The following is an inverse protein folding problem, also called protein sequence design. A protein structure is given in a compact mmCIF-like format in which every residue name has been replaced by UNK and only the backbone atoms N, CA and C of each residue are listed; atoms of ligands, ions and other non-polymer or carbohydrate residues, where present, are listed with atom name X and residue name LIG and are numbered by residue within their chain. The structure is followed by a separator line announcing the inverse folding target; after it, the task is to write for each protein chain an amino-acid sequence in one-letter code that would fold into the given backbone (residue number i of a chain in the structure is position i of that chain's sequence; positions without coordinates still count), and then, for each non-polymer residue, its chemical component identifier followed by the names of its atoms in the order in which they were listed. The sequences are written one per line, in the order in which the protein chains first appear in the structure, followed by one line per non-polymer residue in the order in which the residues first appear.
data_IF_501794611280
#
_entry.id   IF_501794611280
#
_cell.length_a   1.000
_cell.length_b   1.000
_cell.length_c   1.000
_cell.angle_alpha   90.00
_cell.angle_beta   90.00
_cell.angle_gamma   90.00
#
_symmetry.space_group_name_H-M   'P 1'
#
loop_
_entity.id
_entity.type
_entity.pdbx_description
1 polymer ?
#
# COMPACT_ATOMS: atom_id res chain seq x y z
N UNK A 1 -21.85 -7.47 -2.93
CA UNK A 1 -21.43 -6.63 -4.27
C UNK A 1 -21.41 -7.26 -5.43
N UNK A 2 -20.72 -8.52 -5.56
CA UNK A 2 -20.85 -9.64 -7.05
C UNK A 2 -22.35 -9.60 -7.50
N UNK A 3 -23.81 -10.07 -6.29
CA UNK A 3 -24.72 -9.72 -7.26
C UNK A 3 -25.03 -8.77 -7.44
N UNK A 4 -25.44 -7.74 -7.37
CA UNK A 4 -25.55 -6.28 -8.05
C UNK A 4 -24.98 -5.97 -9.16
N UNK A 5 -23.49 -6.33 -9.68
CA UNK A 5 -22.95 -5.77 -10.44
C UNK A 5 -23.08 -7.21 -11.01
N UNK A 6 -23.36 -8.40 -11.44
CA UNK A 6 -23.73 -9.50 -12.13
C UNK A 6 -25.19 -9.10 -12.93
N UNK A 7 -26.07 -8.45 -11.61
CA UNK A 7 -27.27 -8.10 -12.11
C UNK A 7 -27.63 -6.94 -12.50
N UNK A 8 -26.94 -6.29 -12.72
CA UNK A 8 -26.74 -5.14 -13.38
C UNK A 8 -26.18 -5.59 -14.52
N UNK A 9 -25.37 -5.91 -14.82
CA UNK A 9 -24.74 -6.19 -16.51
C UNK A 9 -25.59 -7.30 -16.93
N UNK A 10 -26.07 -8.08 -16.40
CA UNK A 10 -26.80 -8.94 -16.84
C UNK A 10 -28.21 -8.30 -17.49
N UNK A 11 -28.87 -6.81 -16.71
CA UNK A 11 -30.12 -6.51 -17.57
C UNK A 11 -29.60 -5.41 -18.34
N UNK A 12 -28.20 -5.37 -18.48
CA UNK A 12 -27.61 -4.22 -19.59
C UNK A 12 -27.63 -4.71 -20.97
N UNK A 13 -27.64 -5.84 -21.09
CA UNK A 13 -27.40 -6.78 -21.92
C UNK A 13 -28.88 -7.82 -22.28
N UNK A 14 -29.74 -6.89 -21.95
CA UNK A 14 -31.48 -7.44 -22.51
C UNK A 14 -31.87 -8.71 -21.49
N UNK A 15 -31.01 -9.30 -20.49
CA UNK A 15 -31.96 -9.98 -20.12
C UNK A 15 -32.44 -9.74 -18.81
N UNK A 16 -33.04 -11.02 -18.41
CA UNK A 16 -34.61 -10.96 -17.53
C UNK A 16 -34.45 -11.81 -16.32
N UNK A 17 -34.07 -11.18 -15.19
CA UNK A 17 -34.19 -12.02 -13.90
C UNK A 17 -35.93 -11.83 -13.20
N UNK A 18 -36.34 -13.07 -13.36
CA UNK A 18 -37.75 -13.59 -12.43
C UNK A 18 -37.72 -14.05 -10.82
N UNK A 19 -36.35 -13.93 -10.14
CA UNK A 19 -36.36 -14.61 -9.26
C UNK A 19 -35.39 -13.59 -7.88
N UNK A 20 -35.03 -14.27 -7.09
CA UNK A 20 -34.52 -12.98 -6.13
C UNK A 20 -32.68 -13.87 -6.10
N UNK A 21 -31.53 -13.57 -6.39
CA UNK A 21 -30.46 -14.36 -5.76
C UNK A 21 -30.25 -14.54 -4.41
N UNK A 22 -30.12 -16.11 -3.95
CA UNK A 22 -29.73 -16.16 -3.07
C UNK A 22 -28.64 -17.34 -2.31
N UNK A 23 -28.27 -17.04 -1.19
CA UNK A 23 -26.76 -17.72 -0.91
C UNK A 23 -27.15 -19.19 -0.96
N UNK A 24 -26.27 -19.85 -1.61
CA UNK A 24 -26.34 -21.52 -1.29
C UNK A 24 -25.13 -22.14 -1.51
N UNK A 25 -25.12 -23.65 -1.61
CA UNK A 25 -24.31 -24.08 -2.12
C UNK A 25 -24.24 -25.01 -3.36
N UNK A 26 -23.33 -24.72 -4.50
CA UNK A 26 -23.21 -25.11 -5.52
C UNK A 26 -23.86 -26.49 -5.62
N UNK A 27 -24.90 -26.85 -6.52
CA UNK A 27 -24.93 -28.17 -6.64
C UNK A 27 -24.20 -28.88 -7.22
N UNK A 28 -24.43 -30.68 -6.41
CA UNK A 28 -23.39 -31.66 -6.73
C UNK A 28 -23.96 -32.03 -8.76
N UNK A 29 -22.62 -32.09 -9.61
CA UNK A 29 -22.96 -32.03 -11.03
C UNK A 29 -22.95 -31.13 -11.27
N UNK A 30 -23.01 -29.71 -10.86
CA UNK A 30 -23.11 -28.58 -11.58
C UNK A 30 -21.37 -28.26 -12.19
N UNK A 31 -21.51 -28.06 -13.80
CA UNK A 31 -20.57 -27.95 -14.84
C UNK A 31 -20.16 -26.38 -14.68
N UNK A 32 -18.59 -26.33 -14.58
CA UNK A 32 -17.52 -24.83 -14.51
C UNK A 32 -18.41 -24.41 -15.82
N UNK A 33 -18.97 -23.43 -16.40
CA UNK A 33 -18.98 -22.38 -17.47
C UNK A 33 -18.57 -21.60 -17.79
N UNK A 34 -17.84 -21.04 -16.95
CA UNK A 34 -16.88 -19.61 -17.22
C UNK A 34 -16.15 -19.54 -15.75
N UNK A 35 -14.72 -19.27 -16.21
CA UNK A 35 -13.76 -18.80 -15.11
C UNK A 35 -13.13 -17.26 -15.28
N UNK A 36 -13.45 -16.52 -14.48
CA UNK A 36 -12.81 -15.37 -14.11
C UNK A 36 -11.49 -15.36 -13.68
N UNK A 37 -10.41 -15.21 -14.13
CA UNK A 37 -9.18 -14.41 -12.80
C UNK A 37 -9.20 -13.70 -12.35
N UNK A 38 -8.60 -13.26 -11.52
CA UNK A 38 -8.44 -12.06 -10.85
C UNK A 38 -6.77 -11.81 -11.37
N UNK A 39 -6.48 -10.55 -11.37
CA UNK A 39 -5.20 -10.17 -11.37
C UNK A 39 -4.17 -10.61 -10.60
N UNK A 40 -3.12 -10.25 -10.49
CA UNK A 40 -1.89 -11.56 -9.91
C UNK A 40 -1.52 -9.99 -8.66
N UNK A 41 -1.13 -10.96 -7.17
CA UNK A 41 -0.88 -10.17 -6.05
C UNK A 41 -0.21 -8.91 -6.39
N UNK A 42 1.01 -9.50 -7.34
CA UNK A 42 1.73 -8.33 -7.95
C UNK A 42 0.89 -6.98 -8.18
N UNK A 43 0.70 -7.19 -9.22
CA UNK A 43 -0.75 -6.29 -9.71
C UNK A 43 -1.56 -5.52 -9.04
N UNK A 44 -2.06 -6.26 -8.01
CA UNK A 44 -2.91 -5.71 -7.23
C UNK A 44 -2.44 -4.63 -6.13
N UNK A 45 -1.01 -5.21 -5.31
CA UNK A 45 -0.21 -4.11 -4.93
C UNK A 45 0.25 -2.86 -5.80
N UNK A 46 0.29 -3.39 -6.71
CA UNK A 46 0.88 -2.28 -7.58
C UNK A 46 -0.14 -0.84 -7.61
N UNK A 47 -1.28 -1.51 -8.12
CA UNK A 47 -2.29 -0.67 -8.48
C UNK A 47 -2.63 -0.23 -6.72
N UNK A 48 -2.93 -0.79 -5.86
CA UNK A 48 -3.28 -0.27 -4.97
C UNK A 48 -2.00 0.87 -4.17
N UNK A 49 -0.86 0.87 -4.22
CA UNK A 49 0.05 1.96 -4.15
C UNK A 49 0.45 2.93 -5.28
N UNK A 50 0.37 2.83 -6.27
CA UNK A 50 0.57 3.88 -7.52
C UNK A 50 -0.76 5.07 -7.27
N UNK A 51 -1.97 4.25 -7.33
CA UNK A 51 -3.25 5.43 -6.98
C UNK A 51 -3.79 5.25 -5.84
N UNK A 52 -3.14 4.74 -4.28
CA UNK A 52 -3.56 4.83 -3.27
C UNK A 52 -4.83 4.37 -3.17
N UNK A 53 -5.48 3.54 -3.37
CA UNK A 53 -6.56 2.56 -3.64
C UNK A 53 -6.56 1.94 -2.49
N UNK A 54 -7.71 2.27 -1.36
CA UNK A 54 -8.04 2.47 -0.02
C UNK A 54 -8.69 1.21 0.28
N UNK A 55 -9.89 0.67 -0.95
CA UNK A 55 -10.59 -0.63 -0.93
C UNK A 55 -9.47 -1.95 -1.46
N UNK A 56 -8.28 -1.83 -2.26
CA UNK A 56 -7.69 -2.65 -2.56
C UNK A 56 -6.62 -2.58 -1.27
N UNK A 57 -6.50 -1.45 -0.56
CA UNK A 57 -5.18 -2.23 0.85
C UNK A 57 -6.30 -2.26 1.45
N UNK A 58 -7.50 -2.09 2.06
CA UNK A 58 -7.74 -2.85 3.03
C UNK A 58 -8.32 -5.07 3.01
N UNK A 59 -8.79 -4.61 1.50
CA UNK A 59 -8.68 -6.21 0.79
C UNK A 59 -7.40 -6.93 1.23
N UNK A 60 -6.25 -6.25 1.00
CA UNK A 60 -4.76 -6.57 1.10
C UNK A 60 -4.77 -6.91 2.81
N UNK A 61 -4.81 -6.57 3.40
CA UNK A 61 -5.08 -6.74 5.15
C UNK A 61 -5.59 -7.64 5.46
N UNK A 62 -7.06 -8.13 4.90
CA UNK A 62 -8.42 -8.83 5.09
C UNK A 62 -7.69 -10.51 4.52
N UNK A 63 -6.50 -10.03 3.13
CA UNK A 63 -6.31 -11.47 2.86
C UNK A 63 -4.81 -12.41 3.51
N UNK A 64 -3.96 -11.60 4.41
CA UNK A 64 -3.40 -11.76 5.50
C UNK A 64 -4.01 -12.91 6.79
N UNK A 65 -5.20 -13.38 6.26
CA UNK A 65 -5.76 -14.19 7.46
C UNK A 65 -7.20 -14.70 6.63
N UNK A 66 -6.69 -15.50 4.92
CA UNK A 66 -7.67 -15.92 4.48
C UNK A 66 -7.40 -17.35 4.69
N UNK A 67 -6.44 -17.95 5.02
CA UNK A 67 -6.41 -19.45 5.43
C UNK A 67 -6.85 -19.99 6.64
N UNK A 68 -7.00 -19.11 7.74
CA UNK A 68 -7.84 -19.63 8.70
C UNK A 68 -9.19 -19.07 8.79
N UNK A 69 -9.72 -19.14 8.00
CA UNK A 69 -11.35 -19.08 7.70
C UNK A 69 -12.08 -17.58 7.94
N UNK A 70 -13.32 -17.12 7.74
CA UNK A 70 -13.95 -15.96 7.48
C UNK A 70 -12.54 -14.84 7.88
N UNK A 71 -12.06 -13.89 7.15
CA UNK A 71 -11.29 -12.53 6.94
C UNK A 71 -12.06 -11.60 8.23
N UNK A 72 -11.18 -11.24 8.80
CA UNK A 72 -11.71 -10.28 9.69
C UNK A 72 -10.37 -8.81 10.27
N UNK A 73 -10.54 -7.60 9.93
CA UNK A 73 -9.19 -6.63 10.61
C UNK A 73 -9.11 -6.86 11.73
N UNK A 74 -9.38 -7.50 12.97
CA UNK A 74 -9.26 -8.01 14.15
C UNK A 74 -7.94 -9.25 13.93
N UNK A 75 -8.49 -10.11 13.49
CA UNK A 75 -7.35 -11.23 12.91
C UNK A 75 -6.33 -11.26 11.76
N UNK A 76 -6.67 -10.25 11.43
CA UNK A 76 -5.54 -9.80 10.20
C UNK A 76 -4.40 -8.64 11.09
N UNK A 77 -4.75 -8.09 12.02
CA UNK A 77 -3.83 -7.45 12.86
C UNK A 77 -3.36 -7.84 13.90
N UNK A 78 -3.97 -9.45 14.30
CA UNK A 78 -3.26 -10.36 14.95
C UNK A 78 -2.12 -11.26 14.27
N UNK A 79 -2.31 -11.90 12.97
CA UNK A 79 -1.39 -11.87 12.45
C UNK A 79 -0.30 -11.29 11.71
N UNK A 80 -0.50 -10.12 11.55
CA UNK A 80 0.28 -8.58 11.50
C UNK A 80 1.37 -8.53 12.57
N UNK A 81 0.74 -8.71 13.80
CA UNK A 81 1.55 -8.02 15.12
C UNK A 81 1.95 -9.38 15.23
N UNK A 82 2.17 -10.69 15.14
CA UNK A 82 2.39 -12.46 14.74
C UNK A 82 3.58 -12.12 14.02
N UNK A 83 3.77 -11.60 13.07
CA UNK A 83 4.61 -11.69 11.77
C UNK A 83 5.81 -10.38 12.38
N UNK A 84 5.10 -9.43 13.08
CA UNK A 84 6.05 -7.98 13.24
C UNK A 84 7.13 -8.59 14.70
N UNK A 85 6.40 -9.11 15.44
CA UNK A 85 7.54 -9.58 16.37
C UNK A 85 8.44 -10.84 16.34
N UNK A 86 7.86 -11.82 14.70
CA UNK A 86 8.54 -12.83 14.87
C UNK A 86 9.68 -12.57 13.65
N UNK A 87 9.52 -10.93 13.16
CA UNK A 87 10.74 -10.67 12.18
C UNK A 87 11.46 -9.76 12.99
N UNK A 88 10.94 -8.56 13.69
CA UNK A 88 11.66 -7.63 14.37
C UNK A 88 11.99 -7.71 15.65
N UNK A 89 11.46 -9.09 16.17
CA UNK A 89 11.39 -9.00 17.91
C UNK A 89 10.57 -7.71 18.51
N UNK A 90 10.63 -7.63 20.05
CA UNK A 90 9.81 -6.63 20.81
C UNK A 90 10.19 -4.95 20.56
N UNK A 91 11.36 -4.89 20.28
CA UNK A 91 12.08 -3.74 20.46
C UNK A 91 11.89 -2.74 19.67
N UNK A 92 11.04 -3.51 18.12
CA UNK A 92 11.37 -2.18 17.65
C UNK A 92 8.96 -1.88 17.31
N UNK A 93 8.83 -0.88 17.85
CA UNK A 93 6.94 -0.68 18.09
C UNK A 93 6.56 -0.99 16.94
N UNK A 94 5.36 -1.89 16.97
CA UNK A 94 4.81 -2.15 15.86
C UNK A 94 3.76 -1.31 15.53
N UNK A 95 3.80 -1.02 13.74
CA UNK A 95 2.82 0.15 13.81
C UNK A 95 1.35 -0.09 14.19
N UNK A 96 0.31 0.92 14.34
CA UNK A 96 -1.09 0.23 14.84
C UNK A 96 -1.67 0.80 13.58
N UNK A 97 -2.37 -0.27 12.80
CA UNK A 97 -2.84 -0.50 12.28
C UNK A 97 -4.41 -1.03 11.85
N UNK A 98 -5.12 -0.06 11.41
CA UNK A 98 -6.71 0.76 11.22
C UNK A 98 -7.51 -0.79 10.45
N UNK A 99 -7.70 -0.54 9.56
CA UNK A 99 -8.45 -1.48 8.52
C UNK A 99 -7.15 -1.15 7.32
N UNK A 100 -5.77 -1.02 7.05
CA UNK A 100 -5.24 -1.28 6.00
C UNK A 100 -4.75 -0.06 4.94
N UNK A 101 -6.00 1.05 5.09
CA UNK A 101 -5.57 2.26 3.92
C UNK A 101 -5.03 3.44 4.66
N UNK A 102 -4.65 3.30 5.65
CA UNK A 102 -3.72 4.57 6.24
C UNK A 102 -4.85 5.80 6.66
N UNK A 103 -6.15 5.63 6.25
CA UNK A 103 -7.02 6.53 6.43
C UNK A 103 -7.54 6.66 7.96
N UNK A 104 -7.25 6.18 8.64
CA UNK A 104 -7.28 6.22 10.26
C UNK A 104 -6.35 6.98 10.99
N UNK A 105 -7.39 7.83 11.84
CA UNK A 105 -6.99 8.55 12.86
C UNK A 105 -5.92 8.09 13.92
N UNK A 106 -6.43 6.77 14.27
CA UNK A 106 -6.32 6.05 15.22
C UNK A 106 -4.72 5.40 14.99
N UNK A 107 -4.35 5.19 13.83
CA UNK A 107 -3.10 4.47 13.55
C UNK A 107 -2.11 5.30 13.85
N UNK A 108 -1.23 4.38 14.03
CA UNK A 108 0.34 5.09 14.39
C UNK A 108 1.50 4.48 14.03
N UNK A 109 2.57 4.99 13.51
CA UNK A 109 3.53 4.54 12.89
C UNK A 109 5.03 5.22 13.52
N UNK A 110 6.19 5.18 13.75
CA UNK A 110 7.48 5.29 13.57
C UNK A 110 8.01 5.89 12.53
N UNK A 111 8.68 6.47 12.14
CA UNK A 111 9.99 6.54 11.13
C UNK A 111 10.92 5.42 11.24
N UNK A 112 11.06 4.98 12.51
CA UNK A 112 11.73 4.14 12.41
C UNK A 112 11.38 2.55 11.98
N UNK A 113 10.23 2.35 12.56
CA UNK A 113 9.41 1.14 11.98
C UNK A 113 9.31 0.75 10.71
N UNK A 114 9.01 1.93 10.07
CA UNK A 114 8.64 1.94 8.70
C UNK A 114 9.74 1.69 8.03
N UNK A 115 10.99 1.88 8.34
CA UNK A 115 12.57 2.13 7.93
C UNK A 115 12.90 0.94 7.68
N UNK A 116 12.83 0.21 8.89
CA UNK A 116 13.22 -1.01 9.17
C UNK A 116 12.86 -1.96 8.47
N UNK A 117 11.12 -2.01 8.31
CA UNK A 117 10.06 -2.84 7.83
C UNK A 117 10.49 -2.48 5.90
N UNK A 118 10.98 -0.99 5.52
CA UNK A 118 11.35 -0.84 4.02
C UNK A 118 12.63 -1.50 4.07
N UNK A 119 14.27 -1.29 4.42
CA UNK A 119 15.49 -1.89 4.41
C UNK A 119 15.11 -3.50 4.64
N UNK A 120 14.16 -4.31 5.30
CA UNK A 120 14.07 -5.71 4.91
C UNK A 120 13.60 -6.01 4.19
N UNK A 121 12.46 -5.20 3.61
CA UNK A 121 11.44 -5.81 2.46
C UNK A 121 12.60 -5.57 1.04
N UNK A 122 13.45 -4.58 1.25
CA UNK A 122 14.70 -4.48 -0.01
C UNK A 122 15.54 -5.82 -0.32
N UNK A 123 16.01 -6.15 1.28
CA UNK A 123 16.67 -7.28 1.21
C UNK A 123 15.74 -8.56 0.80
N UNK A 124 14.71 -8.41 0.84
CA UNK A 124 13.78 -9.69 0.20
C UNK A 124 13.45 -10.50 -1.06
N UNK A 125 13.50 -11.30 -1.56
CA UNK A 125 12.44 -11.40 -3.08
C UNK A 125 11.46 -10.82 -3.44
N UNK A 126 10.84 -9.93 -2.66
CA UNK A 126 9.45 -9.43 -2.67
C UNK A 126 10.36 -7.43 -3.31
N UNK A 127 11.70 -7.26 -3.22
CA UNK A 127 11.73 -5.97 -3.44
C UNK A 127 11.71 -5.38 -5.09
N UNK A 128 11.77 -6.34 -6.14
CA UNK A 128 11.90 -5.96 -7.12
C UNK A 128 9.65 -5.60 -7.23
N UNK A 129 9.20 -6.46 -6.54
CA UNK A 129 7.46 -6.18 -7.12
C UNK A 129 6.99 -4.98 -6.25
N UNK A 130 8.09 -4.27 -4.73
CA UNK A 130 7.80 -3.45 -4.01
C UNK A 130 8.06 -2.29 -5.01
N UNK A 131 8.99 -2.29 -5.10
CA UNK A 131 9.90 -1.16 -5.62
C UNK A 131 9.05 -0.85 -6.73
N UNK A 132 8.72 -1.58 -7.52
CA UNK A 132 7.92 -1.21 -9.13
C UNK A 132 6.68 -0.78 -8.89
N UNK A 133 5.83 -1.22 -7.32
CA UNK A 133 4.51 -1.25 -6.68
C UNK A 133 4.10 0.53 -6.58
N UNK A 134 5.44 1.10 -5.92
CA UNK A 134 5.40 2.46 -5.63
C UNK A 134 5.27 3.40 -6.75
N UNK A 135 4.73 4.86 -6.38
CA UNK A 135 4.64 5.70 -7.43
C UNK A 135 6.22 6.02 -7.81
N UNK A 136 6.66 6.04 -8.94
CA UNK A 136 7.96 7.03 -9.34
C UNK A 136 7.77 8.19 -9.49
N UNK A 137 8.72 9.24 -8.70
CA UNK A 137 8.77 10.77 -8.78
C UNK A 137 8.58 10.96 -10.13
N UNK A 138 7.70 12.29 -10.38
CA UNK A 138 7.65 12.69 -11.73
C UNK A 138 7.18 11.89 -12.51
N UNK A 139 7.26 10.75 -13.04
CA UNK A 139 6.97 9.87 -13.76
C UNK A 139 5.19 9.00 -13.82
N UNK A 140 4.91 8.66 -12.12
CA UNK A 140 3.77 7.85 -12.58
C UNK A 140 2.53 7.86 -11.11
N UNK A 141 1.99 7.27 -11.07
CA UNK A 141 1.29 7.07 -9.56
C UNK A 141 0.55 9.10 -9.14
N UNK A 142 0.53 8.72 -8.04
CA UNK A 142 0.35 9.92 -7.06
C UNK A 142 1.41 11.10 -7.02
N UNK A 143 2.66 10.07 -7.74
CA UNK A 143 3.91 11.40 -7.71
C UNK A 143 4.39 12.01 -9.12
N UNK A 144 3.17 11.63 -10.33
CA UNK A 144 3.30 11.85 -10.94
C UNK A 144 3.47 13.35 -11.74
N UNK A 145 2.86 14.28 -10.95
CA UNK A 145 3.37 15.70 -10.60
C UNK A 145 4.28 16.63 -9.70
N UNK A 146 4.95 15.58 -9.25
CA UNK A 146 6.04 15.88 -8.26
C UNK A 146 7.16 16.90 -8.79
N UNK A 147 7.48 17.74 -8.18
CA UNK A 147 8.69 18.56 -8.08
C UNK A 147 10.22 17.46 -7.86
N UNK A 148 10.88 16.80 -7.18
CA UNK A 148 11.07 16.18 -6.81
C UNK A 148 12.27 15.32 -7.55
N UNK A 149 11.93 15.95 -8.94
CA UNK A 149 13.24 14.88 -10.05
C UNK A 149 12.13 13.75 -10.62
N UNK A 150 12.44 13.38 -12.06
CA UNK A 150 11.65 12.64 -12.52
C UNK A 150 12.57 11.11 -12.25
N UNK A 151 12.18 10.02 -11.54
CA UNK A 151 12.44 8.91 -11.53
C UNK A 151 13.61 8.76 -10.15
N UNK A 152 14.07 9.72 -9.67
CA UNK A 152 14.59 10.32 -8.45
C UNK A 152 14.46 9.16 -7.42
N UNK A 153 13.20 8.91 -7.08
CA UNK A 153 12.68 8.25 -5.83
C UNK A 153 11.35 7.21 -6.56
N UNK A 154 11.37 5.96 -5.65
CA UNK A 154 10.06 5.18 -5.49
C UNK A 154 9.27 5.52 -4.31
N UNK A 155 8.37 6.27 -3.70
CA UNK A 155 7.48 6.65 -2.37
C UNK A 155 6.19 6.55 -2.90
N UNK A 156 5.74 5.83 -1.45
CA UNK A 156 4.49 5.88 -1.09
C UNK A 156 4.12 7.62 -0.24
N UNK A 157 3.05 8.02 -0.94
CA UNK A 157 2.78 9.85 -0.28
C UNK A 157 1.57 9.27 1.21
N UNK A 158 1.02 10.04 1.71
CA UNK A 158 0.39 10.13 2.73
C UNK A 158 0.20 11.47 3.07
N UNK A 159 -1.29 11.46 2.98
CA UNK A 159 -2.26 13.34 3.62
C UNK A 159 -3.70 12.86 3.78
N UNK A 160 -3.33 13.78 4.77
CA UNK A 160 -4.46 13.33 5.60
C UNK A 160 -4.62 15.36 6.25
N UNK A 161 -5.79 15.69 6.63
CA UNK A 161 -6.01 17.60 6.74
C UNK A 161 -4.73 17.92 7.72
N UNK A 162 -3.93 17.26 8.47
CA UNK A 162 -2.93 17.70 9.24
C UNK A 162 -2.05 16.94 9.22
N UNK A 163 -1.73 15.76 8.26
CA UNK A 163 -0.47 14.75 7.83
C UNK A 163 -0.05 15.22 6.83
N UNK A 164 1.49 15.06 6.75
CA UNK A 164 1.71 14.88 5.10
C UNK A 164 3.11 13.59 5.65
N UNK A 165 3.20 12.86 4.32
CA UNK A 165 4.32 11.66 4.55
C UNK A 165 4.53 11.44 3.50
N UNK A 166 6.10 10.48 3.48
CA UNK A 166 6.38 10.05 2.61
C UNK A 166 7.04 8.86 2.91
N UNK A 167 7.54 7.72 2.21
CA UNK A 167 7.95 6.15 2.65
C UNK A 167 7.86 5.47 1.47
N UNK A 168 9.78 5.33 1.27
CA UNK A 168 10.09 4.63 -0.03
C UNK A 168 11.44 4.26 0.22
N UNK A 169 11.61 4.81 -1.12
CA UNK A 169 13.15 4.26 -1.92
C UNK A 169 13.99 5.21 -2.74
N UNK A 170 15.03 6.24 -2.42
CA UNK A 170 15.33 7.09 -3.04
C UNK A 170 16.79 6.54 -4.14
N UNK A 171 16.92 6.65 -5.28
CA UNK A 171 17.90 6.19 -6.00
C UNK A 171 18.86 7.46 -6.11
N UNK A 172 20.61 7.46 -5.69
CA UNK A 172 21.22 8.04 -5.40
C UNK A 172 22.06 8.72 -6.67
N UNK A 173 22.65 9.18 -7.15
CA UNK A 173 23.36 9.93 -8.29
C UNK A 173 24.47 8.59 -8.47
N UNK A 174 25.21 8.47 -7.15
CA UNK A 174 26.46 7.88 -7.08
C UNK A 174 26.31 6.09 -6.97
N UNK A 175 24.73 5.66 -7.30
CA UNK A 175 24.15 4.24 -7.24
C UNK A 175 23.92 3.75 -6.12
N UNK A 176 24.32 4.77 -4.81
CA UNK A 176 23.26 3.78 -4.01
C UNK A 176 22.15 3.75 -3.51
N UNK A 177 21.28 3.14 -2.99
CA UNK A 177 19.71 2.83 -2.55
C UNK A 177 19.66 3.85 -1.18
N UNK A 178 18.75 4.51 -1.07
CA UNK A 178 18.18 4.66 0.41
C UNK A 178 17.22 4.44 0.54
N UNK A 179 16.74 4.24 2.13
CA UNK A 179 15.10 4.16 2.27
C UNK A 179 15.36 5.50 3.19
N UNK A 180 13.66 6.18 2.66
CA UNK A 180 13.49 7.38 3.02
C UNK A 180 12.58 7.25 3.58
N UNK A 181 11.85 7.85 4.98
CA UNK A 181 10.79 7.74 5.52
C UNK A 181 11.00 9.40 6.41
N UNK A 182 9.86 9.84 6.14
CA UNK A 182 9.27 11.38 6.62
C UNK A 182 7.95 11.60 7.32
N UNK A 183 7.66 11.83 8.43
CA UNK A 183 6.44 11.67 8.88
C UNK A 183 6.00 13.67 9.36
N UNK A 184 5.13 14.08 9.37
CA UNK A 184 4.77 15.36 9.75
C UNK A 184 3.22 15.49 9.69
N UNK A 185 3.00 15.80 11.15
CA UNK A 185 2.12 15.90 11.87
C UNK A 185 1.72 17.29 12.45
N UNK A 186 1.08 17.69 11.85
CA UNK A 186 1.12 19.18 12.26
C UNK A 186 -0.37 20.12 11.75
N UNK A 187 -1.25 21.05 12.45
CA UNK A 187 -2.41 21.59 11.72
C UNK A 187 -1.97 22.14 10.57
N UNK A 188 -0.56 22.93 10.29
CA UNK A 188 -0.13 23.05 9.08
C UNK A 188 0.75 22.47 7.83
N UNK A 189 0.51 20.84 8.04
CA UNK A 189 1.71 19.76 7.54
C UNK A 189 1.36 20.09 5.84
N UNK A 190 0.62 20.66 5.32
CA UNK A 190 0.77 21.16 4.10
C UNK A 190 1.72 22.64 3.45
N UNK A 191 2.25 22.82 4.44
CA UNK A 191 3.31 23.69 4.13
C UNK A 191 4.57 22.96 4.11
N UNK A 192 4.84 21.77 4.54
CA UNK A 192 5.77 20.50 4.86
C UNK A 192 6.10 20.28 3.20
N UNK A 193 5.19 20.22 2.21
CA UNK A 193 5.21 19.72 0.87
C UNK A 193 6.60 20.32 0.11
N UNK A 194 7.05 21.56 0.12
CA UNK A 194 8.50 22.13 -0.29
C UNK A 194 9.40 21.62 0.51
N UNK A 195 9.30 21.50 1.26
CA UNK A 195 10.75 20.64 2.24
C UNK A 195 10.97 19.24 2.51
N UNK A 196 9.54 18.42 1.98
CA UNK A 196 9.53 16.94 1.69
C UNK A 196 10.29 16.98 0.36
N UNK A 197 9.87 17.49 -0.52
CA UNK A 197 10.15 17.79 -1.87
C UNK A 197 12.57 18.05 -1.96
N UNK A 198 12.47 19.09 -1.47
CA UNK A 198 13.66 19.47 -1.45
C UNK A 198 14.74 18.37 -0.61
N UNK A 199 13.83 17.69 0.69
CA UNK A 199 14.39 16.48 1.29
C UNK A 199 14.78 15.49 0.54
N UNK A 200 14.29 14.85 -0.82
CA UNK A 200 13.99 13.53 -1.66
C UNK A 200 14.96 14.09 -2.65
N UNK A 201 15.50 15.22 -3.11
CA UNK A 201 16.59 16.27 -3.93
C UNK A 201 17.63 15.92 -3.29
N UNK A 202 17.95 15.96 -2.00
CA UNK A 202 18.74 16.17 -1.47
C UNK A 202 19.15 14.89 -0.87
N UNK A 203 18.36 13.84 -0.94
CA UNK A 203 18.93 12.52 -0.57
C UNK A 203 19.10 11.69 -1.64
N UNK A 204 18.76 12.22 -2.90
CA UNK A 204 18.80 12.14 -4.18
C UNK A 204 20.80 12.32 -4.64
N UNK A 205 21.10 13.20 -4.46
CA UNK A 205 22.38 14.03 -4.70
C UNK A 205 23.39 13.41 -4.02
N UNK A 206 24.27 12.90 -4.43
CA UNK A 206 25.57 12.48 -4.04
C UNK A 206 26.66 13.09 -3.11
N UNK A 207 26.09 14.89 -2.62
CA UNK A 207 26.80 15.71 -2.02
C UNK A 207 26.38 14.89 -0.32
N UNK A 208 27.93 14.56 0.36
CA UNK A 208 27.80 14.64 1.75
C UNK A 208 27.31 16.04 2.40
N UNK A 209 26.49 16.05 3.29
CA UNK A 209 26.65 17.42 4.30
C UNK A 209 27.91 17.14 4.62
N UNK A 210 28.66 18.78 4.43
CA UNK A 210 30.04 18.71 5.38
C UNK A 210 30.03 18.22 6.61
N UNK A 211 30.61 17.80 7.47
CA UNK A 211 30.44 17.08 8.91
C UNK A 211 31.02 18.67 9.77
N UNK A 212 30.06 18.98 10.38
CA UNK A 212 30.13 20.29 11.28
C UNK A 212 30.69 19.83 12.73
#
# INVERSE_FOLDING_TARGET
MAERAVHALWLANGGTLGGQVREGSVPVGATERLVFESPTLAEVVRDANKFSNNVMAQHLLLALNQADGPATFARSRQRLQQWWLQRFGPDLPLPEVGNGSGLSRDGRASALALGRLLQQAYASHAMPDLVASLPASGLDGTLRRSRMGAGLAHLKTGSLRDVQALAGYVHRADGQRLVLVALVNHPNAHAARPALDALVQWAASAERPASR
#
